data_IF_771234160636
#
_entry.id   IF_771234160636
#
_cell.length_a   1.000
_cell.length_b   1.000
_cell.length_c   1.000
_cell.angle_alpha   90.00
_cell.angle_beta   90.00
_cell.angle_gamma   90.00
#
_symmetry.space_group_name_H-M   'P 1'
#
loop_
_entity.id
_entity.type
_entity.pdbx_description
1 polymer ?
#
# COMPACT_ATOMS: atom_id res chain seq x y z
N UNK A 1 -3.35 -1.54 -68.48
CA UNK A 1 -2.39 -2.56 -68.96
C UNK A 1 -2.14 -2.52 -67.15
N UNK A 2 -2.12 -4.14 -66.54
CA UNK A 2 -1.74 -4.38 -65.38
C UNK A 2 -2.86 -4.57 -64.40
N UNK A 3 -3.50 -5.37 -63.48
CA UNK A 3 -4.45 -5.51 -63.18
C UNK A 3 -4.06 -5.67 -61.24
N UNK A 4 -5.47 -5.21 -60.48
CA UNK A 4 -6.07 -4.92 -59.48
C UNK A 4 -6.30 -6.44 -59.04
N UNK A 5 -5.40 -7.29 -58.71
CA UNK A 5 -5.50 -8.22 -58.07
C UNK A 5 -5.22 -7.60 -56.63
N UNK A 6 -6.18 -7.88 -55.78
CA UNK A 6 -5.96 -8.44 -54.23
C UNK A 6 -7.37 -8.31 -53.15
N UNK A 7 -8.52 -8.36 -54.36
CA UNK A 7 -9.73 -8.41 -53.53
C UNK A 7 -9.98 -10.05 -53.14
N UNK A 8 -9.48 -10.79 -52.12
CA UNK A 8 -9.77 -11.91 -51.30
C UNK A 8 -9.04 -11.68 -49.84
N UNK A 9 -10.52 -11.89 -49.06
CA UNK A 9 -10.56 -12.04 -47.46
C UNK A 9 -11.31 -10.95 -46.68
N UNK A 10 -12.27 -10.29 -47.37
CA UNK A 10 -13.04 -9.92 -46.50
C UNK A 10 -14.04 -11.66 -45.73
N UNK A 11 -13.47 -11.79 -44.64
CA UNK A 11 -13.91 -12.69 -43.46
C UNK A 11 -13.58 -12.45 -42.14
N UNK A 12 -14.16 -11.89 -41.31
CA UNK A 12 -14.37 -11.38 -39.97
C UNK A 12 -14.77 -12.48 -38.94
N UNK A 13 -14.19 -13.73 -39.35
CA UNK A 13 -14.62 -15.02 -38.33
C UNK A 13 -13.19 -15.53 -37.90
N UNK A 14 -12.06 -15.20 -37.29
CA UNK A 14 -11.01 -15.44 -36.67
C UNK A 14 -11.04 -14.75 -35.50
N UNK A 15 -11.73 -14.59 -34.49
CA UNK A 15 -11.82 -14.59 -33.40
C UNK A 15 -10.59 -15.13 -32.32
N UNK A 16 -9.80 -14.72 -32.57
CA UNK A 16 -8.85 -15.76 -31.59
C UNK A 16 -9.53 -16.01 -30.48
N UNK A 17 -9.79 -17.91 -30.07
CA UNK A 17 -10.77 -17.85 -29.11
C UNK A 17 -10.54 -17.46 -27.52
N UNK A 18 -11.69 -16.98 -27.08
CA UNK A 18 -11.24 -16.79 -25.63
C UNK A 18 -11.26 -18.16 -25.12
N UNK A 19 -9.93 -18.17 -24.75
CA UNK A 19 -8.98 -19.56 -24.22
C UNK A 19 -9.95 -19.92 -22.77
N UNK A 20 -10.33 -18.43 -22.10
CA UNK A 20 -10.97 -18.76 -20.88
C UNK A 20 -12.90 -17.97 -21.03
N UNK A 21 -13.47 -18.62 -20.17
CA UNK A 21 -14.35 -18.08 -19.57
C UNK A 21 -14.47 -16.46 -19.06
N UNK A 22 -15.44 -15.55 -19.38
CA UNK A 22 -15.05 -14.24 -18.49
C UNK A 22 -15.13 -14.03 -17.22
N UNK A 23 -15.98 -15.34 -16.58
CA UNK A 23 -15.34 -15.83 -14.84
C UNK A 23 -14.02 -16.26 -14.22
N UNK A 24 -13.59 -17.13 -15.68
CA UNK A 24 -12.08 -17.93 -15.37
C UNK A 24 -10.99 -16.02 -15.60
N UNK A 25 -11.51 -15.26 -16.53
CA UNK A 25 -10.43 -14.23 -16.55
C UNK A 25 -10.83 -13.41 -15.47
N UNK A 26 -12.24 -13.07 -15.13
CA UNK A 26 -12.15 -12.45 -13.20
C UNK A 26 -11.17 -12.91 -12.73
N UNK A 27 -11.60 -14.42 -12.14
CA UNK A 27 -10.69 -14.78 -11.65
C UNK A 27 -9.18 -15.02 -11.16
N UNK A 28 -8.76 -15.17 -12.41
CA UNK A 28 -7.10 -15.10 -13.04
C UNK A 28 -6.92 -13.60 -12.91
N UNK A 29 -7.70 -12.41 -13.27
CA UNK A 29 -6.92 -11.06 -12.96
C UNK A 29 -6.89 -10.85 -11.29
N UNK A 30 -8.33 -10.92 -10.49
CA UNK A 30 -8.08 -10.96 -9.84
C UNK A 30 -6.74 -11.64 -8.33
N UNK A 31 -6.43 -12.98 -9.22
CA UNK A 31 -5.77 -13.73 -8.47
C UNK A 31 -3.90 -13.20 -8.85
N UNK A 32 -3.86 -13.18 -10.18
CA UNK A 32 -2.42 -11.97 -10.65
C UNK A 32 -2.33 -10.93 -9.59
N UNK A 33 -3.62 -9.97 -9.71
CA UNK A 33 -3.14 -8.70 -9.00
C UNK A 33 -2.92 -8.89 -7.64
N UNK A 34 -3.39 -9.55 -6.82
CA UNK A 34 -3.53 -10.05 -5.61
C UNK A 34 -1.72 -10.10 -5.01
N UNK A 35 -1.03 -11.21 -5.92
CA UNK A 35 -0.14 -11.69 -6.28
C UNK A 35 0.98 -10.97 -6.35
N UNK A 36 0.90 -10.00 -7.21
CA UNK A 36 1.42 -8.58 -7.59
C UNK A 36 1.41 -7.98 -6.11
N UNK A 37 0.71 -7.77 -5.48
CA UNK A 37 0.66 -6.41 -4.88
C UNK A 37 0.83 -7.04 -3.65
N UNK A 38 0.69 -8.60 -3.31
CA UNK A 38 1.52 -9.52 -2.48
C UNK A 38 2.83 -9.08 -2.30
N UNK A 39 3.69 -9.11 -3.33
CA UNK A 39 4.99 -9.17 -3.63
C UNK A 39 5.63 -7.59 -3.18
N UNK A 40 4.48 -6.82 -3.78
CA UNK A 40 5.14 -4.73 -2.59
C UNK A 40 5.46 -5.29 -1.94
N UNK A 41 4.10 -5.43 -0.69
CA UNK A 41 3.74 -5.56 1.08
C UNK A 41 4.80 -6.48 1.43
N UNK A 42 5.28 -7.67 0.78
CA UNK A 42 6.65 -8.44 0.75
C UNK A 42 7.97 -8.00 0.69
N UNK A 43 8.31 -6.71 0.65
CA UNK A 43 9.26 -5.98 0.73
C UNK A 43 9.45 -5.16 1.78
N UNK A 44 8.15 -4.71 2.16
CA UNK A 44 8.27 -3.16 3.31
C UNK A 44 8.07 -3.77 4.75
N UNK A 45 7.97 -4.92 5.27
CA UNK A 45 8.33 -5.81 6.71
C UNK A 45 9.79 -5.94 6.77
N UNK A 46 10.08 -6.22 6.01
CA UNK A 46 11.86 -6.71 6.39
C UNK A 46 12.43 -6.43 7.12
N UNK A 47 12.40 -5.15 7.39
CA UNK A 47 12.44 -3.69 7.42
C UNK A 47 12.14 -3.58 9.25
N UNK A 48 11.48 -4.11 9.42
CA UNK A 48 11.20 -4.40 11.09
C UNK A 48 11.44 -4.84 11.78
N UNK A 49 11.69 -6.73 11.32
CA UNK A 49 12.39 -7.23 11.82
C UNK A 49 14.17 -7.15 11.57
N UNK A 50 14.51 -6.99 10.77
CA UNK A 50 16.27 -6.09 10.70
C UNK A 50 16.46 -5.59 11.69
N UNK A 51 15.75 -4.15 11.90
CA UNK A 51 16.14 -3.19 12.64
C UNK A 51 16.46 -3.72 14.40
N UNK A 52 16.33 -5.25 14.72
CA UNK A 52 16.67 -5.58 15.85
C UNK A 52 18.62 -6.05 15.85
N UNK A 53 18.84 -6.63 15.00
CA UNK A 53 19.67 -6.75 14.32
C UNK A 53 20.81 -5.76 13.86
N UNK A 54 20.71 -4.68 13.23
CA UNK A 54 21.02 -3.53 13.14
C UNK A 54 21.71 -2.49 14.63
N UNK A 55 20.55 -2.82 15.93
CA UNK A 55 20.92 -2.92 17.26
C UNK A 55 20.89 -3.34 17.59
N UNK A 56 21.96 -4.00 17.92
CA UNK A 56 21.71 -5.37 19.42
C UNK A 56 21.93 -4.78 21.01
N UNK A 57 21.09 -5.59 21.72
CA UNK A 57 21.60 -5.12 23.17
C UNK A 57 22.70 -6.12 23.64
N UNK A 58 23.89 -5.28 23.99
CA UNK A 58 25.11 -6.16 23.99
C UNK A 58 25.79 -6.54 25.21
N UNK A 59 24.56 -5.77 26.40
CA UNK A 59 25.28 -5.84 27.65
C UNK A 59 25.55 -7.72 28.52
N UNK A 60 25.07 -8.64 27.39
CA UNK A 60 25.85 -9.62 27.76
C UNK A 60 26.94 -10.11 27.42
N UNK A 61 27.56 -9.14 26.39
CA UNK A 61 29.10 -9.47 25.92
C UNK A 61 29.78 -8.39 26.70
N UNK A 62 29.12 -7.69 27.53
CA UNK A 62 29.97 -6.95 28.46
C UNK A 62 30.73 -8.08 30.10
N UNK A 63 29.70 -9.38 30.17
CA UNK A 63 29.60 -10.06 30.98
C UNK A 63 31.07 -11.17 31.15
N UNK A 64 30.69 -11.64 29.29
CA UNK A 64 31.91 -12.08 29.31
C UNK A 64 33.21 -11.96 29.23
N UNK A 65 33.25 -10.70 28.79
CA UNK A 65 34.67 -9.79 28.22
C UNK A 65 35.41 -8.97 29.84
N UNK A 66 34.71 -9.04 31.33
CA UNK A 66 34.90 -8.90 32.59
C UNK A 66 36.11 -9.96 33.07
N UNK A 67 35.41 -11.11 32.61
CA UNK A 67 36.30 -12.11 32.93
C UNK A 67 37.43 -12.41 32.02
N UNK A 68 38.27 -11.15 31.02
CA UNK A 68 39.21 -11.21 30.19
C UNK A 68 39.84 -9.73 30.39
N UNK A 69 41.10 -9.47 31.10
CA UNK A 69 41.20 -8.36 31.54
C UNK A 69 42.19 -7.53 30.38
N UNK A 70 41.78 -6.79 29.72
CA UNK A 70 42.52 -6.03 28.36
C UNK A 70 41.94 -4.67 28.56
N UNK A 71 42.19 -3.65 29.36
CA UNK A 71 41.40 -2.29 29.06
C UNK A 71 41.79 -1.59 27.50
N UNK A 72 41.90 -2.36 26.60
CA UNK A 72 42.07 -1.47 25.07
C UNK A 72 41.35 -2.35 24.32
N UNK A 73 40.78 -3.52 24.47
CA UNK A 73 39.73 -4.27 23.79
C UNK A 73 38.32 -3.64 23.73
N UNK A 74 38.15 -3.07 25.01
CA UNK A 74 36.73 -2.67 25.71
C UNK A 74 36.27 -1.80 24.72
N UNK A 75 36.87 -0.93 23.85
CA UNK A 75 36.02 -0.09 22.80
C UNK A 75 36.05 -0.61 21.79
N UNK A 76 36.72 -1.59 21.39
CA UNK A 76 36.74 -1.77 20.06
C UNK A 76 35.29 -3.00 19.78
N UNK A 77 35.20 -3.80 20.99
CA UNK A 77 34.16 -4.75 20.85
C UNK A 77 32.96 -4.56 20.84
N UNK A 78 32.71 -3.41 21.54
CA UNK A 78 31.46 -3.10 21.69
C UNK A 78 31.10 -2.07 20.13
N UNK A 79 31.95 -1.76 19.58
CA UNK A 79 31.72 -0.77 18.48
C UNK A 79 31.20 -1.79 17.14
N UNK A 80 31.57 -3.09 17.12
CA UNK A 80 31.36 -4.01 16.48
C UNK A 80 29.86 -4.69 16.59
N UNK A 81 29.65 -4.71 17.61
CA UNK A 81 28.18 -5.40 17.82
C UNK A 81 26.87 -4.86 17.05
N UNK A 82 26.42 -3.96 16.90
CA UNK A 82 26.02 -2.97 15.97
C UNK A 82 26.37 -2.71 14.88
N UNK A 83 24.94 -2.84 13.99
CA UNK A 83 25.92 -1.73 12.82
C UNK A 83 25.72 -0.60 12.19
N UNK A 84 26.59 0.51 11.44
CA UNK A 84 26.96 1.73 11.57
C UNK A 84 25.83 1.99 9.79
N UNK A 85 25.27 3.34 10.06
CA UNK A 85 25.05 3.61 11.45
C UNK A 85 24.34 4.56 12.28
N UNK A 86 23.71 2.69 12.59
CA UNK A 86 22.43 2.83 13.71
C UNK A 86 23.34 1.80 15.17
N UNK A 87 24.31 2.41 15.24
CA UNK A 87 25.29 1.83 16.24
C UNK A 87 25.15 3.10 17.52
N UNK A 88 24.62 4.11 17.51
CA UNK A 88 25.15 4.68 18.37
C UNK A 88 23.77 4.87 18.87
N UNK A 89 23.71 6.07 19.92
CA UNK A 89 22.40 6.25 20.89
C UNK A 89 21.01 6.60 20.66
N UNK A 90 21.29 7.25 19.30
CA UNK A 90 20.12 8.06 18.67
C UNK A 90 19.63 7.01 17.44
N UNK A 91 19.65 5.74 17.47
CA UNK A 91 19.57 4.52 16.76
C UNK A 91 17.69 4.62 16.19
N UNK A 92 16.95 4.76 17.16
CA UNK A 92 15.78 4.69 17.11
C UNK A 92 14.92 5.94 16.11
N UNK A 93 15.78 7.40 16.27
CA UNK A 93 15.32 8.26 15.77
C UNK A 93 15.89 8.07 14.21
N UNK A 94 17.30 7.34 13.75
CA UNK A 94 17.87 6.99 12.68
C UNK A 94 16.79 5.92 12.06
N UNK A 95 16.72 4.92 12.63
CA UNK A 95 15.68 4.20 12.04
C UNK A 95 14.11 4.81 11.70
N UNK A 96 13.64 5.63 12.33
CA UNK A 96 12.75 6.25 11.99
C UNK A 96 12.26 7.23 10.65
N UNK A 97 13.83 7.72 11.02
CA UNK A 97 13.85 8.54 9.92
C UNK A 97 13.74 7.58 8.39
N UNK A 98 14.25 6.45 8.45
CA UNK A 98 14.66 5.64 7.33
C UNK A 98 13.34 5.15 6.79
N UNK A 99 12.71 4.91 8.00
CA UNK A 99 10.99 4.25 7.38
C UNK A 99 10.23 5.37 6.88
N UNK A 100 10.82 6.90 7.50
CA UNK A 100 9.85 7.60 6.76
C UNK A 100 10.26 8.64 5.64
N UNK A 101 11.78 8.12 5.61
CA UNK A 101 12.19 8.98 3.95
C UNK A 101 11.53 7.92 2.53
N UNK A 102 11.09 6.45 3.17
CA UNK A 102 10.34 5.91 1.89
C UNK A 102 9.20 5.74 2.41
N UNK A 103 8.54 6.42 3.45
CA UNK A 103 6.56 6.27 3.66
C UNK A 103 6.72 7.67 2.92
N UNK A 104 7.31 9.09 3.05
CA UNK A 104 6.95 10.30 2.51
C UNK A 104 7.72 10.34 1.00
N UNK A 105 8.20 9.65 0.76
CA UNK A 105 8.59 9.27 -0.57
C UNK A 105 7.30 8.99 -1.19
N UNK A 106 6.91 7.80 -1.03
CA UNK A 106 5.56 6.84 -1.56
C UNK A 106 4.20 8.05 -1.39
N UNK A 107 4.02 9.10 -0.34
CA UNK A 107 3.13 9.80 0.06
C UNK A 107 2.89 10.68 -1.31
N UNK A 108 4.09 11.10 -1.15
CA UNK A 108 4.34 12.56 -2.79
C UNK A 108 4.24 12.02 -3.91
N UNK A 109 4.85 10.58 -4.11
CA UNK A 109 4.80 10.03 -5.10
C UNK A 109 3.15 9.45 -5.49
N UNK A 110 2.57 9.15 -4.82
CA UNK A 110 0.83 8.79 -5.04
C UNK A 110 0.08 9.68 -5.41
N UNK A 111 0.18 10.95 -5.01
CA UNK A 111 -0.35 12.19 -6.00
C UNK A 111 0.04 12.02 -7.43
N UNK A 112 1.41 11.74 -7.45
CA UNK A 112 1.71 12.17 -8.81
C UNK A 112 1.26 11.08 -9.81
N UNK A 113 1.79 9.71 -9.06
CA UNK A 113 1.22 8.52 -9.89
C UNK A 113 -0.04 8.27 -10.62
N UNK A 114 -0.98 8.38 -9.34
CA UNK A 114 -2.47 8.48 -9.83
C UNK A 114 -2.47 9.38 -11.57
N UNK A 115 -2.10 10.77 -11.68
CA UNK A 115 -2.33 11.37 -13.04
C UNK A 115 -1.25 10.42 -13.83
N UNK A 116 -0.27 10.10 -13.51
CA UNK A 116 0.58 9.11 -14.94
C UNK A 116 0.17 8.02 -15.48
N UNK A 117 -0.57 7.38 -14.22
CA UNK A 117 -1.28 5.99 -14.48
C UNK A 117 -2.11 6.21 -15.16
N UNK A 118 -2.89 7.11 -15.54
CA UNK A 118 -3.91 7.39 -16.55
C UNK A 118 -3.92 7.61 -17.72
N UNK A 119 -2.24 7.84 -18.02
CA UNK A 119 -1.20 8.23 -19.69
C UNK A 119 -0.84 7.31 -20.04
N UNK A 120 -0.15 6.12 -19.21
CA UNK A 120 0.65 5.43 -19.69
C UNK A 120 -0.13 3.93 -19.47
N UNK A 121 0.06 2.82 -20.59
CA UNK A 121 -0.77 1.57 -20.39
C UNK A 121 -0.06 1.15 -19.26
N UNK A 122 -1.71 0.39 -18.15
CA UNK A 122 -1.27 -0.34 -17.10
C UNK A 122 -0.38 -1.06 -17.16
N UNK A 123 -0.47 -2.03 -18.05
CA UNK A 123 1.08 -3.65 -17.73
C UNK A 123 1.87 -2.79 -18.21
N UNK A 124 2.34 -1.93 -18.67
CA UNK A 124 3.84 -1.31 -18.84
C UNK A 124 4.04 -0.87 -17.29
N UNK A 125 3.49 0.22 -17.19
CA UNK A 125 3.48 1.00 -15.98
C UNK A 125 3.77 0.27 -14.64
N UNK A 126 2.65 -0.57 -14.18
CA UNK A 126 3.06 -1.53 -13.07
C UNK A 126 3.92 -2.52 -13.06
N UNK A 127 4.64 -3.10 -14.75
CA UNK A 127 5.69 -3.78 -15.01
C UNK A 127 7.45 -2.84 -14.09
N UNK A 128 7.18 -1.88 -14.86
CA UNK A 128 8.85 -0.74 -14.66
C UNK A 128 8.79 -1.00 -13.01
N UNK A 129 7.30 -0.26 -12.43
CA UNK A 129 7.65 -0.22 -11.26
C UNK A 129 8.23 -1.36 -10.05
N UNK A 130 7.73 -1.83 -10.61
CA UNK A 130 7.91 -3.83 -10.01
C UNK A 130 8.98 -3.79 -10.31
N UNK A 131 9.71 -3.86 -11.62
CA UNK A 131 11.38 -4.19 -11.70
C UNK A 131 12.26 -3.16 -10.94
N UNK A 132 11.98 -1.67 -11.21
CA UNK A 132 12.69 -0.86 -10.22
C UNK A 132 12.57 -1.10 -8.62
N UNK A 133 10.63 -1.27 -8.25
CA UNK A 133 10.96 -1.54 -6.72
C UNK A 133 11.87 -3.02 -6.65
N UNK A 134 12.04 -4.03 -7.25
CA UNK A 134 12.63 -5.68 -7.21
C UNK A 134 14.25 -4.83 -6.98
N UNK A 135 15.10 -4.07 -7.88
CA UNK A 135 15.90 -3.24 -7.85
C UNK A 135 16.22 -2.62 -6.49
N UNK A 136 15.75 -1.93 -6.33
CA UNK A 136 16.08 -0.89 -4.76
C UNK A 136 15.89 -1.78 -3.93
N UNK A 137 14.96 -2.69 -3.44
CA UNK A 137 15.41 -3.09 -2.66
C UNK A 137 16.26 -4.40 -2.67
N UNK A 138 16.85 -5.08 -3.38
CA UNK A 138 18.09 -5.58 -3.35
C UNK A 138 19.47 -5.13 -3.68
N UNK A 139 18.69 -3.39 -3.62
CA UNK A 139 20.68 -2.34 -3.69
C UNK A 139 20.52 -2.50 -1.89
N UNK A 140 19.06 -2.08 -1.80
CA UNK A 140 19.03 -2.26 0.20
C UNK A 140 20.07 -3.27 0.73
N UNK A 141 20.10 -4.07 0.78
CA UNK A 141 20.07 -5.83 1.06
C UNK A 141 21.45 -5.98 0.49
N UNK A 142 22.06 -5.43 -0.68
CA UNK A 142 23.19 -5.40 -1.29
C UNK A 142 24.40 -4.42 0.04
N UNK A 143 23.74 -3.46 0.89
CA UNK A 143 24.42 -2.58 1.83
C UNK A 143 25.16 -3.54 2.90
N UNK A 144 24.43 -5.06 2.90
CA UNK A 144 25.42 -5.77 4.08
C UNK A 144 26.52 -6.26 3.20
N UNK A 145 26.28 -6.91 1.84
CA UNK A 145 27.05 -7.45 1.40
C UNK A 145 28.32 -6.92 1.23
N UNK A 146 28.14 -5.27 0.49
CA UNK A 146 29.30 -4.43 0.48
C UNK A 146 29.92 -3.62 1.46
N UNK A 147 28.79 -4.38 2.89
CA UNK A 147 29.53 -3.35 4.15
C UNK A 147 29.65 -1.86 3.97
N UNK A 148 28.34 -1.19 2.91
CA UNK A 148 27.95 0.05 3.40
C UNK A 148 27.40 0.80 4.65
N UNK A 149 28.15 1.88 5.12
CA UNK A 149 27.98 2.05 6.40
C UNK A 149 27.70 3.49 6.07
N UNK A 150 26.75 3.79 4.91
CA UNK A 150 26.28 5.38 4.65
C UNK A 150 25.20 5.54 4.94
N UNK A 151 24.52 6.51 6.09
CA UNK A 151 23.19 6.90 6.05
C UNK A 151 22.40 7.30 4.81
N UNK A 152 23.22 8.09 3.96
CA UNK A 152 23.01 8.32 2.72
C UNK A 152 22.37 7.43 1.65
N UNK A 153 23.22 6.69 1.86
CA UNK A 153 22.88 5.27 0.93
C UNK A 153 21.34 4.96 1.38
N UNK A 154 21.12 4.54 2.81
CA UNK A 154 20.14 3.80 2.49
C UNK A 154 18.90 4.72 2.32
N UNK A 155 18.78 6.06 3.08
CA UNK A 155 18.26 6.76 3.06
C UNK A 155 17.49 7.32 0.98
N UNK A 156 18.31 7.05 -0.17
CA UNK A 156 18.89 6.81 -0.92
C UNK A 156 17.56 5.67 -1.59
N UNK A 157 18.05 4.90 -1.63
CA UNK A 157 17.46 3.66 -1.73
C UNK A 157 15.96 3.52 -1.10
N UNK A 158 15.47 4.30 -0.52
CA UNK A 158 14.29 4.17 0.29
C UNK A 158 13.47 5.34 -0.50
N UNK A 159 14.36 6.21 -0.62
CA UNK A 159 13.85 7.07 -1.32
C UNK A 159 13.00 6.51 -3.00
N UNK A 160 14.22 6.44 -3.58
CA UNK A 160 13.87 5.84 -4.88
C UNK A 160 12.86 4.88 -5.15
N UNK A 161 12.74 3.41 -3.84
CA UNK A 161 12.06 2.62 -4.14
C UNK A 161 10.43 3.12 -3.56
N UNK A 162 10.57 4.41 -3.12
CA UNK A 162 8.99 4.78 -2.55
C UNK A 162 8.65 5.20 -3.86
N UNK A 163 9.00 5.80 -4.59
CA UNK A 163 8.69 6.69 -5.87
C UNK A 163 8.22 5.01 -6.27
N UNK A 164 9.47 4.48 -6.94
CA UNK A 164 8.43 3.29 -7.78
C UNK A 164 7.48 2.24 -7.28
N UNK A 165 7.34 1.90 -5.90
CA UNK A 165 6.45 1.39 -5.74
C UNK A 165 5.38 1.90 -6.09
N UNK A 166 4.59 3.36 -6.29
CA UNK A 166 3.58 4.41 -6.25
C UNK A 166 2.81 3.34 -7.41
N UNK A 167 3.67 3.22 -8.30
CA UNK A 167 2.83 2.56 -9.78
C UNK A 167 1.99 1.40 -9.36
N UNK A 168 2.25 0.94 -8.31
CA UNK A 168 1.80 -0.46 -7.94
C UNK A 168 0.11 -0.26 -7.74
N UNK A 169 -0.25 0.58 -6.67
CA UNK A 169 -1.82 0.91 -6.24
C UNK A 169 -2.70 1.44 -7.27
N UNK A 170 -2.37 2.35 -7.78
CA UNK A 170 -3.25 3.07 -8.82
C UNK A 170 -3.47 2.28 -10.24
N UNK A 171 -2.54 1.48 -10.67
CA UNK A 171 -2.62 0.39 -11.63
C UNK A 171 -2.98 -1.24 -11.03
N UNK A 172 -3.23 -1.35 -10.03
CA UNK A 172 -4.30 -2.60 -9.38
C UNK A 172 -5.25 -2.34 -9.38
N UNK A 173 -5.36 -1.08 -8.78
CA UNK A 173 -6.96 -0.54 -8.22
C UNK A 173 -7.54 -0.28 -9.73
N UNK A 174 -7.24 0.19 -10.23
CA UNK A 174 -7.84 0.40 -12.14
C UNK A 174 -8.04 -0.95 -12.73
N UNK A 175 -7.41 -2.03 -12.73
CA UNK A 175 -7.19 -3.00 -12.93
C UNK A 175 -8.72 -3.92 -12.24
N UNK A 176 -8.60 -3.69 -11.46
CA UNK A 176 -9.85 -4.89 -10.67
C UNK A 176 -11.32 -3.81 -10.81
N UNK A 177 -11.18 -2.57 -10.52
CA UNK A 177 -12.15 -1.54 -10.68
C UNK A 177 -13.16 -1.91 -12.39
N UNK A 178 -11.99 -2.29 -13.11
CA UNK A 178 -12.38 -2.84 -14.55
C UNK A 178 -12.66 -4.00 -15.04
N UNK A 179 -12.73 -5.12 -13.55
CA UNK A 179 -13.31 -6.05 -13.62
C UNK A 179 -14.84 -6.24 -12.97
N UNK A 180 -14.35 -5.69 -11.76
CA UNK A 180 -15.89 -6.39 -10.67
C UNK A 180 -16.49 -5.00 -10.57
N UNK A 181 -17.48 -5.18 -10.96
CA UNK A 181 -18.91 -3.59 -10.75
C UNK A 181 -19.41 -3.78 -9.58
N UNK A 182 -19.78 -2.84 -9.61
CA UNK A 182 -20.91 -1.98 -7.76
C UNK A 182 -21.64 -2.98 -6.91
N UNK A 183 -21.50 -4.36 -6.90
CA UNK A 183 -21.86 -5.31 -6.53
C UNK A 183 -21.56 -5.23 -5.18
N UNK A 184 -21.17 -6.67 -4.60
CA UNK A 184 -20.60 -6.97 -2.99
C UNK A 184 -19.12 -6.68 -3.09
N UNK A 185 -19.35 -5.43 -3.05
CA UNK A 185 -17.90 -4.66 -3.72
C UNK A 185 -16.83 -4.56 -2.17
N UNK A 186 -17.50 -4.60 -0.86
CA UNK A 186 -16.81 -4.69 -0.18
C UNK A 186 -16.42 -5.96 0.39
N UNK A 187 -17.24 -6.92 0.50
CA UNK A 187 -16.72 -8.33 0.40
C UNK A 187 -15.26 -8.83 -0.66
N UNK A 188 -15.62 -8.12 -2.09
CA UNK A 188 -14.40 -9.04 -2.95
C UNK A 188 -13.14 -7.66 -2.90
N UNK A 189 -13.62 -6.84 -2.40
CA UNK A 189 -12.09 -5.58 -2.44
C UNK A 189 -11.74 -5.84 -0.92
N UNK A 190 -12.70 -6.83 -0.01
CA UNK A 190 -12.21 -7.07 1.41
C UNK A 190 -11.13 -8.38 1.78
N UNK A 191 -11.17 -9.15 0.60
CA UNK A 191 -10.80 -10.48 0.42
C UNK A 191 -9.98 -10.02 -0.57
N UNK A 192 -9.91 -9.18 -1.30
CA UNK A 192 -8.78 -8.66 -2.64
C UNK A 192 -7.27 -7.84 -1.49
N UNK A 193 -7.45 -7.06 -0.75
CA UNK A 193 -6.66 -6.41 0.37
C UNK A 193 -6.09 -7.05 1.16
N UNK A 194 -6.50 -8.09 1.26
CA UNK A 194 -5.70 -9.52 2.19
C UNK A 194 -4.69 -9.80 1.54
N UNK A 195 -3.98 -9.18 0.31
CA UNK A 195 -2.92 -9.40 -0.09
C UNK A 195 -1.71 -8.37 0.66
N UNK A 196 -1.92 -7.46 1.51
CA UNK A 196 -1.17 -6.27 2.31
C UNK A 196 -0.58 -7.45 3.25
N UNK A 197 -2.20 -7.70 4.16
CA UNK A 197 -1.50 -8.58 5.32
C UNK A 197 -0.54 -9.92 5.32
N UNK A 198 -1.25 -10.75 3.69
CA UNK A 198 -0.20 -11.66 3.38
C UNK A 198 0.84 -11.33 3.01
N UNK A 199 1.33 -10.48 2.09
CA UNK A 199 3.07 -9.64 2.19
C UNK A 199 3.64 -9.45 3.49
N UNK A 200 3.01 -9.05 4.35
CA UNK A 200 3.75 -8.47 5.56
C UNK A 200 3.98 -9.67 5.90
N UNK A 201 3.10 -10.45 6.08
CA UNK A 201 3.61 -12.47 6.72
C UNK A 201 4.64 -12.83 6.19
N UNK A 202 4.54 -13.00 4.67
CA UNK A 202 5.70 -13.78 4.02
C UNK A 202 6.95 -12.46 3.61
N UNK A 203 6.92 -11.46 4.31
CA UNK A 203 7.97 -10.68 4.56
C UNK A 203 8.94 -10.50 5.49
N UNK A 204 7.80 -10.81 6.61
CA UNK A 204 8.46 -11.37 8.24
C UNK A 204 8.99 -12.65 8.25
N UNK A 205 8.34 -13.70 7.71
CA UNK A 205 8.66 -14.95 7.52
C UNK A 205 10.45 -15.37 6.67
N UNK A 206 10.51 -14.76 6.06
CA UNK A 206 11.59 -14.57 4.93
C UNK A 206 12.65 -13.74 5.42
N UNK A 207 12.54 -12.79 6.07
CA UNK A 207 13.37 -11.78 6.85
C UNK A 207 13.69 -12.80 8.55
N UNK A 208 12.68 -12.79 8.70
CA UNK A 208 13.18 -13.99 9.97
C UNK A 208 13.92 -14.98 9.92
N UNK A 209 14.05 -15.75 8.78
CA UNK A 209 14.73 -16.86 8.37
C UNK A 209 16.74 -16.01 7.89
N UNK A 210 16.88 -15.45 7.84
CA UNK A 210 18.26 -14.41 7.32
C UNK A 210 18.13 -13.45 8.27
N UNK A 211 17.55 -13.01 9.03
CA UNK A 211 17.62 -11.49 9.91
C UNK A 211 19.15 -12.14 10.79
N UNK A 212 19.64 -13.23 11.10
CA UNK A 212 20.65 -13.40 11.95
C UNK A 212 21.77 -14.02 11.79
N UNK A 213 21.66 -14.30 9.98
CA UNK A 213 22.99 -14.46 9.98
C UNK A 213 23.49 -13.99 8.37
N UNK A 214 22.42 -13.54 7.26
CA UNK A 214 22.53 -12.29 6.33
C UNK A 214 21.32 -11.24 6.48
N UNK A 215 21.29 -10.71 6.89
CA UNK A 215 19.95 -9.87 7.28
C UNK A 215 19.81 -9.24 5.68
N UNK A 216 20.60 -8.86 4.90
CA UNK A 216 21.02 -8.31 3.51
C UNK A 216 20.07 -9.53 2.35
N UNK A 217 20.01 -10.48 2.84
CA UNK A 217 19.10 -11.58 2.11
C UNK A 217 17.82 -11.07 2.53
N UNK A 218 17.25 -10.60 3.70
CA UNK A 218 15.84 -10.58 4.26
C UNK A 218 15.33 -9.34 3.15
N UNK A 219 16.26 -8.41 2.03
CA UNK A 219 15.83 -7.85 1.08
C UNK A 219 16.10 -8.40 -0.39
N UNK A 220 17.35 -9.00 -0.58
CA UNK A 220 17.39 -9.31 -1.92
C UNK A 220 16.30 -10.56 -2.37
N UNK A 221 15.99 -11.65 -1.13
CA UNK A 221 15.31 -12.60 -1.71
C UNK A 221 13.54 -11.91 -1.88
N UNK A 222 13.54 -11.00 -1.19
CA UNK A 222 12.03 -9.97 -1.35
C UNK A 222 11.85 -9.05 -2.54
N UNK A 223 13.15 -8.67 -3.19
CA UNK A 223 13.48 -7.92 -4.54
C UNK A 223 13.71 -8.55 -5.54
N UNK A 224 14.00 -10.03 -5.29
CA UNK A 224 14.11 -10.59 -6.82
C UNK A 224 12.65 -11.21 -6.85
N UNK A 225 12.14 -11.51 -5.57
CA UNK A 225 10.23 -11.90 -6.32
C UNK A 225 9.66 -11.20 -6.95
N UNK A 226 9.84 -9.87 -6.42
CA UNK A 226 8.90 -8.56 -6.84
C UNK A 226 9.70 -8.66 -8.33
N UNK A 227 11.06 -8.36 -8.49
CA UNK A 227 11.16 -8.42 -10.28
C UNK A 227 10.62 -9.79 -11.17
N UNK A 228 10.95 -10.78 -10.03
CA UNK A 228 9.81 -12.37 -11.21
C UNK A 228 8.49 -11.80 -11.38
N UNK A 229 7.90 -11.00 -10.43
CA UNK A 229 6.49 -11.00 -10.80
C UNK A 229 6.14 -9.93 -11.40
N UNK A 230 6.92 -8.98 -11.65
CA UNK A 230 7.11 -7.84 -12.60
C UNK A 230 6.92 -8.32 -14.05
N UNK A 231 8.11 -9.52 -13.98
CA UNK A 231 8.19 -10.59 -15.35
C UNK A 231 6.35 -10.95 -15.93
N UNK A 232 5.87 -11.64 -15.19
CA UNK A 232 4.81 -12.18 -14.71
C UNK A 232 3.57 -10.91 -15.50
N UNK A 233 3.90 -9.81 -15.06
CA UNK A 233 3.26 -8.89 -14.77
C UNK A 233 3.30 -8.22 -16.40
N UNK A 234 3.96 -8.50 -17.01
CA UNK A 234 4.20 -8.01 -17.71
C UNK A 234 3.91 -8.85 -19.11
N UNK A 235 3.88 -10.39 -18.77
CA UNK A 235 3.69 -11.37 -19.98
C UNK A 235 2.17 -11.63 -19.93
N UNK A 236 1.67 -11.56 -18.77
CA UNK A 236 -0.10 -12.25 -18.45
C UNK A 236 -1.12 -11.38 -18.00
N UNK A 237 -0.97 -9.76 -17.59
CA UNK A 237 -1.98 -9.16 -17.30
C UNK A 237 -2.16 -8.59 -18.16
N UNK A 238 -4.03 -8.73 -17.69
CA UNK A 238 -5.06 -8.53 -18.76
C UNK A 238 -5.80 -7.37 -18.13
N UNK A 239 -5.52 -5.89 -19.09
CA UNK A 239 -6.03 -4.89 -18.41
C UNK A 239 -7.63 -4.79 -18.53
N UNK A 240 -8.05 -5.00 -19.54
CA UNK A 240 -9.71 -5.05 -19.46
C UNK A 240 -10.58 -6.41 -20.68
N UNK A 241 -11.52 -6.52 -20.73
CA UNK A 241 -12.35 -7.30 -21.54
C UNK A 241 -12.06 -7.33 -23.02
N UNK A 242 -11.94 -5.67 -23.06
CA UNK A 242 -12.17 -5.69 -24.81
C UNK A 242 -10.87 -5.30 -25.79
N UNK A 243 -9.67 -5.88 -25.04
CA UNK A 243 -8.58 -5.17 -25.82
C UNK A 243 -8.32 -6.53 -26.74
N UNK A 244 -9.45 -7.61 -27.38
CA UNK A 244 -9.25 -8.12 -28.62
C UNK A 244 -9.78 -7.74 -29.92
N UNK A 245 -11.15 -6.62 -29.82
CA UNK A 245 -11.75 -6.33 -31.20
C UNK A 245 -11.02 -5.05 -31.72
N UNK A 246 -9.92 -4.36 -30.95
CA UNK A 246 -9.80 -3.16 -31.92
C UNK A 246 -7.88 -2.87 -32.08
N UNK A 247 -8.04 -3.77 -32.75
CA UNK A 247 -6.85 -3.89 -33.53
C UNK A 247 -7.31 -2.90 -34.58
N UNK A 248 -6.10 -1.26 -34.27
CA UNK A 248 -6.38 -0.82 -35.60
C UNK A 248 -7.31 0.53 -36.40
N UNK A 249 -8.79 -0.75 -36.19
CA UNK A 249 -9.89 0.61 -36.72
C UNK A 249 -10.21 1.51 -35.62
N UNK A 250 -9.80 3.13 -35.61
CA UNK A 250 -10.38 4.04 -35.44
C UNK A 250 -9.58 4.76 -34.94
N UNK A 251 -8.46 4.90 -34.89
CA UNK A 251 -7.50 6.14 -34.91
C UNK A 251 -8.62 7.21 -35.03
N UNK A 252 -9.54 8.34 -34.69
CA UNK A 252 -9.76 9.20 -34.96
C UNK A 252 -8.28 9.90 -34.71
N UNK A 253 -8.08 9.99 -35.85
CA UNK A 253 -6.72 11.22 -36.29
C UNK A 253 -7.36 12.21 -35.76
N UNK A 254 -7.19 12.89 -34.65
CA UNK A 254 -6.83 14.65 -34.43
C UNK A 254 -5.51 14.41 -35.59
N UNK A 255 -5.83 15.67 -36.43
CA UNK A 255 -4.26 15.57 -36.87
C UNK A 255 -3.84 16.39 -35.96
N UNK A 256 -2.12 15.40 -36.27
CA UNK A 256 -1.04 15.67 -35.29
C UNK A 256 -1.06 17.35 -35.90
N UNK A 257 -1.42 18.32 -35.82
CA UNK A 257 -1.35 19.85 -35.77
C UNK A 257 0.33 19.66 -35.43
N UNK A 258 0.94 20.04 -36.06
CA UNK A 258 2.31 20.33 -35.95
C UNK A 258 2.51 20.98 -34.61
N UNK A 259 2.89 21.28 -33.27
CA UNK A 259 2.92 21.83 -33.04
C UNK A 259 3.05 23.36 -33.37
N UNK A 260 2.89 23.89 -34.25
CA UNK A 260 3.20 25.78 -33.88
C UNK A 260 3.68 26.23 -32.81
N UNK A 261 5.26 26.49 -33.13
CA UNK A 261 5.99 26.58 -31.73
C UNK A 261 5.37 26.85 -30.64
N UNK A 262 5.15 26.07 -29.40
CA UNK A 262 4.28 26.27 -28.31
C UNK A 262 5.56 27.27 -27.55
N UNK A 263 5.55 28.06 -26.85
CA UNK A 263 6.25 29.02 -25.90
C UNK A 263 7.38 28.10 -25.34
N UNK A 264 8.35 27.78 -24.61
CA UNK A 264 8.83 27.14 -24.11
C UNK A 264 9.28 27.31 -22.43
N UNK A 265 7.68 28.20 -22.44
CA UNK A 265 7.22 28.20 -20.53
C UNK A 265 6.06 27.12 -20.42
N UNK A 266 6.85 26.45 -19.30
CA UNK A 266 6.39 25.67 -18.16
C UNK A 266 5.15 24.39 -18.34
N UNK A 267 5.72 23.55 -18.95
CA UNK A 267 4.87 22.22 -18.84
C UNK A 267 4.51 21.47 -17.37
N UNK A 268 5.75 22.26 -16.20
CA UNK A 268 5.95 21.65 -15.09
C UNK A 268 4.65 23.07 -14.58
N UNK A 269 4.28 24.04 -14.93
CA UNK A 269 2.97 25.11 -14.35
C UNK A 269 2.05 24.26 -14.50
N UNK A 270 1.59 23.93 -15.87
CA UNK A 270 0.43 23.38 -16.50
C UNK A 270 0.09 21.79 -16.20
N UNK A 271 1.25 21.20 -15.51
CA UNK A 271 0.85 20.07 -14.56
C UNK A 271 0.51 20.26 -13.06
N UNK A 272 1.34 21.73 -12.71
CA UNK A 272 0.59 21.51 -11.05
C UNK A 272 -0.49 22.51 -10.75
N UNK A 273 -0.73 23.26 -11.82
CA UNK A 273 -2.41 23.83 -12.25
C UNK A 273 -3.34 22.16 -12.59
N UNK A 274 -2.96 21.59 -13.17
CA UNK A 274 -3.87 20.56 -13.45
C UNK A 274 -4.05 19.35 -11.79
N UNK A 275 -3.18 19.30 -11.16
CA UNK A 275 -2.92 18.42 -10.27
C UNK A 275 -3.92 19.61 -9.32
N UNK A 276 -3.74 21.08 -9.48
CA UNK A 276 -4.46 21.07 -8.22
C UNK A 276 -6.05 21.29 -8.35
N UNK A 277 -6.44 21.92 -9.81
CA UNK A 277 -7.36 21.51 -10.19
C UNK A 277 -8.56 19.96 -10.07
N UNK A 278 -7.98 18.91 -10.19
CA UNK A 278 -8.42 18.25 -10.11
C UNK A 278 -8.76 17.42 -8.33
N UNK A 279 -7.60 18.02 -7.26
CA UNK A 279 -7.37 17.94 -6.47
C UNK A 279 -8.83 18.46 -5.83
N UNK A 280 -8.36 19.57 -6.04
CA UNK A 280 -9.77 20.80 -5.49
C UNK A 280 -11.64 20.36 -5.85
N UNK A 281 -11.14 19.28 -6.89
CA UNK A 281 -12.66 18.92 -7.54
C UNK A 281 -12.73 17.69 -6.60
N UNK A 282 -12.00 16.83 -6.63
CA UNK A 282 -11.61 15.81 -5.78
C UNK A 282 -12.01 16.02 -3.99
N UNK A 283 -11.81 17.07 -3.76
CA UNK A 283 -12.40 17.76 -2.23
C UNK A 283 -13.79 18.00 -1.98
N UNK A 284 -13.83 18.56 -3.27
CA UNK A 284 -15.47 18.67 -4.01
C UNK A 284 -16.46 17.89 -3.52
N UNK A 285 -16.03 16.19 -3.85
CA UNK A 285 -17.03 15.39 -3.49
C UNK A 285 -16.70 14.80 -2.01
N UNK A 286 -18.29 15.25 -1.61
CA UNK A 286 -18.66 15.00 0.09
C UNK A 286 -18.44 13.54 0.64
N UNK A 287 -17.36 13.37 1.24
CA UNK A 287 -16.89 12.11 1.90
C UNK A 287 -15.57 11.79 1.82
N UNK A 288 -15.19 12.40 0.58
CA UNK A 288 -13.86 12.46 0.32
C UNK A 288 -12.51 13.14 1.35
N UNK A 289 -12.52 14.44 1.98
CA UNK A 289 -12.05 14.70 2.81
C UNK A 289 -12.24 14.00 4.14
N UNK A 290 -12.96 13.60 4.45
CA UNK A 290 -13.47 12.96 5.90
C UNK A 290 -12.83 11.21 5.78
N UNK A 291 -12.91 10.53 4.65
CA UNK A 291 -12.44 9.65 4.78
C UNK A 291 -11.01 9.84 4.50
N UNK A 292 -10.33 10.67 3.81
CA UNK A 292 -8.93 10.43 3.20
C UNK A 292 -8.11 10.65 4.64
N UNK A 293 -8.75 12.06 5.40
CA UNK A 293 -8.69 11.79 7.22
C UNK A 293 -8.85 11.16 7.77
N UNK A 294 -9.97 10.41 8.11
CA UNK A 294 -9.73 9.11 8.88
C UNK A 294 -8.77 8.06 8.20
N UNK A 295 -8.56 7.64 7.50
CA UNK A 295 -7.77 6.84 6.31
C UNK A 295 -5.69 7.41 6.79
N UNK A 296 -5.52 8.47 6.94
CA UNK A 296 -4.78 9.21 7.48
C UNK A 296 -3.90 8.60 8.67
N UNK A 297 -4.99 8.94 10.01
CA UNK A 297 -5.19 8.22 11.12
C UNK A 297 -4.92 6.63 11.39
N UNK A 298 -6.14 6.19 10.78
CA UNK A 298 -5.92 4.86 10.45
C UNK A 298 -4.90 3.88 9.81
N UNK A 299 -4.30 4.61 8.97
CA UNK A 299 -2.68 3.71 8.37
C UNK A 299 -1.41 4.33 9.04
N UNK A 300 -1.55 5.47 9.92
CA UNK A 300 -0.59 5.84 10.60
C UNK A 300 -0.75 4.71 12.21
N UNK A 301 -1.84 4.50 12.52
CA UNK A 301 -1.84 3.10 13.38
C UNK A 301 -1.19 1.58 12.68
N UNK A 302 -1.37 1.03 11.96
CA UNK A 302 -1.33 0.53 11.50
C UNK A 302 -0.09 0.25 10.64
N UNK A 303 0.69 1.13 10.30
CA UNK A 303 1.92 1.10 10.13
C UNK A 303 2.88 1.33 11.43
N UNK A 304 2.24 2.11 12.25
CA UNK A 304 3.16 1.99 13.31
C UNK A 304 3.55 0.62 13.87
N UNK A 305 2.23 -0.31 14.06
CA UNK A 305 2.82 -0.87 14.44
C UNK A 305 3.18 -2.41 13.37
N UNK A 306 2.97 -2.09 11.71
CA UNK A 306 3.87 -2.76 11.08
C UNK A 306 5.56 -2.40 11.18
N UNK A 307 5.60 -1.60 11.50
CA UNK A 307 7.35 -0.94 11.23
C UNK A 307 8.21 -1.35 12.70
N UNK A 308 7.12 -1.18 13.72
CA UNK A 308 7.54 -0.89 15.19
C UNK A 308 7.46 -2.52 15.94
N UNK A 309 6.37 -3.15 15.40
CA UNK A 309 5.71 -4.06 16.67
C UNK A 309 7.15 -4.98 16.74
N UNK A 310 7.53 -5.88 15.83
CA UNK A 310 8.65 -6.67 16.33
C UNK A 310 9.56 -6.04 17.12
N UNK A 311 9.93 -4.83 17.02
CA UNK A 311 11.14 -4.18 17.84
C UNK A 311 10.70 -4.24 19.18
N UNK A 312 9.21 -3.70 18.84
CA UNK A 312 8.60 -3.69 20.41
C UNK A 312 8.51 -5.01 21.41
N UNK A 313 8.05 -6.14 20.58
CA UNK A 313 8.34 -7.93 21.49
C UNK A 313 9.68 -7.74 21.50
N UNK A 314 10.73 -7.52 21.26
CA UNK A 314 11.92 -8.16 20.63
C UNK A 314 12.83 -7.40 22.07
N UNK A 315 12.13 -6.07 22.49
CA UNK A 315 12.53 -5.44 23.55
C UNK A 315 11.77 -5.90 25.15
N UNK A 316 10.63 -5.82 24.73
CA UNK A 316 9.64 -5.80 25.87
C UNK A 316 9.53 -7.62 26.78
N UNK A 317 9.37 -8.86 25.55
CA UNK A 317 9.77 -9.71 25.91
C UNK A 317 10.98 -10.80 25.96
N UNK A 318 12.36 -9.60 25.48
CA UNK A 318 13.68 -10.04 25.07
C UNK A 318 13.25 -11.21 24.62
N UNK A 319 12.43 -11.76 23.65
CA UNK A 319 12.53 -12.56 23.00
C UNK A 319 13.56 -12.41 21.26
N UNK A 320 14.33 -13.16 20.73
CA UNK A 320 14.80 -13.63 19.41
C UNK A 320 13.68 -12.74 18.30
N UNK A 321 14.78 -12.02 17.41
CA UNK A 321 14.32 -10.95 16.33
C UNK A 321 13.31 -12.28 15.18
N UNK A 322 13.97 -13.06 15.06
CA UNK A 322 12.85 -14.78 14.29
C UNK A 322 11.50 -14.24 15.14
N UNK A 323 11.68 -15.15 16.44
CA UNK A 323 10.20 -15.32 17.31
C UNK A 323 9.51 -14.15 17.24
N UNK A 324 10.43 -12.42 17.77
CA UNK A 324 9.01 -11.60 17.63
C UNK A 324 8.78 -11.28 16.02
N UNK A 325 9.45 -11.31 15.43
CA UNK A 325 8.77 -11.38 13.94
C UNK A 325 7.26 -12.19 13.80
N UNK A 326 7.53 -13.41 13.93
CA UNK A 326 6.19 -14.69 14.16
C UNK A 326 5.41 -14.02 14.91
N UNK A 327 5.80 -13.80 16.03
CA UNK A 327 4.55 -13.44 16.82
C UNK A 327 3.99 -11.95 16.31
N UNK A 328 4.49 -11.14 15.71
CA UNK A 328 3.84 -9.95 14.99
C UNK A 328 2.86 -10.35 13.65
N UNK A 329 2.87 -11.54 13.64
CA UNK A 329 2.16 -11.88 12.30
C UNK A 329 0.97 -12.30 12.38
N UNK A 330 0.81 -12.14 13.76
CA UNK A 330 -0.66 -12.25 14.12
C UNK A 330 -1.85 -11.09 14.40
N UNK A 331 -1.28 -10.01 14.02
CA UNK A 331 -1.71 -8.71 14.06
C UNK A 331 -1.78 -8.58 12.26
N UNK A 332 -1.03 -9.02 11.26
CA UNK A 332 -0.97 -9.07 9.87
C UNK A 332 -2.59 -9.80 9.55
N UNK A 333 -2.69 -11.45 10.32
CA UNK A 333 -3.77 -11.99 10.65
C UNK A 333 -5.31 -11.21 11.19
N UNK A 334 -4.87 -10.84 12.02
CA UNK A 334 -6.42 -10.24 12.38
C UNK A 334 -6.62 -9.51 11.11
N UNK A 335 -5.56 -8.62 10.44
CA UNK A 335 -6.33 -7.37 9.79
C UNK A 335 -6.59 -8.20 8.48
N UNK A 336 -6.19 -9.73 7.97
CA UNK A 336 -6.84 -10.46 6.69
C UNK A 336 -8.57 -10.40 7.41
N UNK A 337 -8.38 -10.91 8.77
CA UNK A 337 -10.46 -11.32 9.14
C UNK A 337 -10.78 -10.05 9.34
N UNK A 338 -10.22 -9.07 9.65
CA UNK A 338 -11.33 -7.39 10.01
C UNK A 338 -11.43 -7.28 8.37
N UNK A 339 -10.56 -7.15 7.87
CA UNK A 339 -11.15 -6.37 6.35
C UNK A 339 -11.85 -7.05 5.72
N UNK A 340 -12.22 -8.39 6.01
CA UNK A 340 -13.28 -9.47 4.94
C UNK A 340 -14.35 -9.10 6.15
N UNK A 341 -13.92 -8.75 7.06
CA UNK A 341 -15.63 -8.62 7.93
C UNK A 341 -16.25 -7.32 8.16
N UNK A 342 -14.87 -6.27 8.01
CA UNK A 342 -15.50 -4.93 7.56
C UNK A 342 -16.22 -4.78 6.05
N UNK A 343 -15.30 -5.26 5.22
CA UNK A 343 -16.53 -5.32 3.59
C UNK A 343 -17.63 -6.19 3.61
N UNK A 344 -17.79 -7.29 4.28
CA UNK A 344 -19.57 -7.86 4.55
C UNK A 344 -19.93 -7.22 5.38
N UNK A 345 -19.89 -6.68 6.55
CA UNK A 345 -20.61 -6.02 7.30
C UNK A 345 -21.32 -4.21 6.70
N UNK A 346 -20.16 -4.17 5.93
CA UNK A 346 -20.98 -2.63 5.16
C UNK A 346 -21.87 -2.84 4.03
N UNK A 347 -21.38 -4.19 3.33
CA UNK A 347 -21.83 -4.37 1.83
C UNK A 347 -23.11 -4.84 2.47
N UNK A 348 -23.56 -5.85 3.76
CA UNK A 348 -25.00 -5.74 4.25
C UNK A 348 -25.41 -4.86 4.67
N UNK A 349 -25.22 -4.19 5.46
CA UNK A 349 -25.74 -2.55 6.06
C UNK A 349 -25.82 -1.38 5.23
N UNK A 350 -24.82 -1.42 4.03
CA UNK A 350 -24.85 0.20 3.20
C UNK A 350 -24.38 0.69 3.67
N UNK A 351 -23.36 0.95 5.22
CA UNK A 351 -23.33 1.89 5.83
C UNK A 351 -21.18 1.66 5.86
N UNK A 352 -20.78 2.40 5.27
CA UNK A 352 -19.61 2.43 5.00
C UNK A 352 -19.03 2.79 5.86
N UNK A 353 -19.11 4.22 6.57
CA UNK A 353 -18.78 5.18 7.75
C UNK A 353 -18.84 4.65 9.25
N UNK A 354 -20.27 4.32 9.35
CA UNK A 354 -20.72 3.64 10.54
C UNK A 354 -19.90 2.05 10.99
N UNK A 355 -19.46 1.51 9.88
CA UNK A 355 -18.79 0.06 9.76
C UNK A 355 -17.31 0.46 10.53
N UNK A 356 -16.92 1.79 9.69
CA UNK A 356 -15.27 2.08 10.41
C UNK A 356 -15.79 2.74 11.39
N UNK A 357 -16.18 3.73 11.92
CA UNK A 357 -16.35 4.14 12.94
C UNK A 357 -16.91 3.31 14.47
N UNK A 358 -17.45 1.94 13.98
CA UNK A 358 -17.79 0.98 15.08
C UNK A 358 -16.25 0.06 15.30
N UNK A 359 -16.00 -0.43 14.37
CA UNK A 359 -14.32 -1.09 14.62
C UNK A 359 -13.03 0.00 15.38
N UNK A 360 -13.29 1.31 14.49
CA UNK A 360 -12.38 1.91 15.70
C UNK A 360 -12.54 2.46 16.75
N UNK A 361 -13.74 2.78 17.10
CA UNK A 361 -14.07 2.92 18.66
C UNK A 361 -13.63 1.69 19.53
N UNK A 362 -14.24 0.38 18.93
CA UNK A 362 -13.88 -0.99 19.89
C UNK A 362 -12.12 -1.01 19.43
N UNK A 363 -11.16 -0.40 18.66
CA UNK A 363 -9.71 -1.15 18.73
C UNK A 363 -9.73 -0.12 19.96
N UNK A 364 -9.44 0.75 20.23
CA UNK A 364 -8.85 2.09 21.07
C UNK A 364 -8.52 1.09 22.39
N UNK A 365 -9.76 0.78 23.33
CA UNK A 365 -9.25 0.12 24.72
C UNK A 365 -8.52 -1.67 24.47
N UNK A 366 -8.41 -2.02 23.17
CA UNK A 366 -7.77 -3.43 23.09
C UNK A 366 -6.48 -3.72 22.20
N UNK A 367 -5.98 -2.17 22.75
CA UNK A 367 -4.59 -2.70 22.18
C UNK A 367 -3.68 -3.45 22.55
N UNK A 368 -3.64 -3.63 23.27
CA UNK A 368 -2.94 -5.13 24.07
C UNK A 368 -3.16 -6.72 23.57
N UNK A 369 -4.10 -6.87 22.84
CA UNK A 369 -4.76 -8.01 21.94
C UNK A 369 -3.74 -7.39 20.87
N UNK A 370 -2.94 -8.64 20.34
CA UNK A 370 -2.37 -8.15 18.61
C UNK A 370 -3.48 -8.63 17.84
N UNK A 371 -3.86 -9.82 17.56
CA UNK A 371 -4.55 -10.14 16.56
C UNK A 371 -6.55 -9.43 16.83
N UNK A 372 -6.86 -8.58 17.96
CA UNK A 372 -8.10 -8.61 17.66
C UNK A 372 -7.63 -6.63 17.13
N UNK A 373 -7.04 -5.96 17.89
CA UNK A 373 -6.85 -4.89 17.39
C UNK A 373 -5.79 -4.82 15.90
N UNK A 374 -5.62 -5.76 15.38
CA UNK A 374 -5.14 -6.06 14.08
C UNK A 374 -6.32 -6.16 13.11
N UNK A 375 -7.69 -6.35 13.36
CA UNK A 375 -8.77 -6.82 13.18
C UNK A 375 -9.30 -5.47 13.23
N UNK A 376 -9.73 -4.51 13.82
CA UNK A 376 -10.32 -3.62 14.39
C UNK A 376 -9.22 -2.68 13.27
N UNK A 377 -8.06 -2.39 13.57
CA UNK A 377 -7.44 -1.41 12.96
C UNK A 377 -7.42 -1.34 11.50
N UNK A 378 -6.91 -2.86 10.73
CA UNK A 378 -7.07 -2.88 9.23
C UNK A 378 -8.33 -2.83 8.93
N UNK A 379 -9.48 -3.46 9.63
CA UNK A 379 -10.76 -3.24 9.20
C UNK A 379 -11.05 -1.91 8.18
N UNK A 380 -10.96 -0.70 9.00
CA UNK A 380 -11.55 0.64 8.65
C UNK A 380 -10.26 0.95 7.40
N UNK A 381 -9.08 0.60 7.77
CA UNK A 381 -7.62 0.75 6.52
C UNK A 381 -8.08 0.04 5.07
N UNK A 382 -8.18 -0.93 5.32
CA UNK A 382 -8.78 -2.35 4.41
C UNK A 382 -9.97 -1.55 3.08
N UNK A 383 -11.19 -1.28 3.82
CA UNK A 383 -12.42 -0.65 3.71
C UNK A 383 -12.43 0.57 3.05
N UNK A 384 -11.36 1.38 3.75
CA UNK A 384 -11.59 2.56 3.15
C UNK A 384 -10.71 2.95 2.18
N UNK A 385 -9.70 2.08 1.95
CA UNK A 385 -8.52 2.19 0.63
C UNK A 385 -8.93 1.61 -0.73
N UNK A 386 -9.77 0.71 -0.17
CA UNK A 386 -10.64 -0.45 -1.54
C UNK A 386 -11.92 0.08 -1.55
N UNK A 387 -13.22 -0.52 -0.86
CA UNK A 387 -14.05 -0.18 -1.43
C UNK A 387 -15.31 0.81 -1.43
N UNK A 388 -13.97 1.55 -0.15
CA UNK A 388 -14.71 3.48 -0.01
C UNK A 388 -14.58 4.16 -1.49
N UNK A 389 -12.96 4.10 -1.39
CA UNK A 389 -12.38 4.59 -2.55
C UNK A 389 -12.82 4.66 -4.00
N UNK A 390 -13.39 3.25 -4.01
CA UNK A 390 -13.74 2.77 -5.37
C UNK A 390 -14.96 3.02 -5.75
N UNK A 391 -16.27 3.24 -4.53
CA UNK A 391 -17.15 3.78 -4.63
C UNK A 391 -17.30 5.43 -5.11
N UNK A 392 -16.49 6.27 -4.23
CA UNK A 392 -15.80 8.02 -4.30
C UNK A 392 -15.33 8.04 -5.78
N UNK A 393 -14.87 7.07 -6.21
CA UNK A 393 -13.86 7.04 -7.53
C UNK A 393 -14.63 6.51 -8.76
N UNK A 394 -16.11 6.01 -8.49
CA UNK A 394 -17.24 5.96 -9.33
C UNK A 394 -18.57 6.22 -8.96
N UNK A 395 -18.37 7.87 -8.60
CA UNK A 395 -19.49 8.41 -7.83
C UNK A 395 -20.01 9.04 -9.47
N UNK A 396 -21.34 9.33 -9.84
CA UNK A 396 -21.93 9.68 -10.56
C UNK A 396 -21.37 10.72 -11.33
N UNK A 397 -21.14 11.80 -10.68
CA UNK A 397 -20.64 13.25 -11.02
C UNK A 397 -19.02 13.09 -11.58
N UNK A 398 -18.71 11.43 -11.89
CA UNK A 398 -17.20 11.70 -12.60
C UNK A 398 -18.09 11.01 -14.24
N UNK A 399 -19.12 10.90 -14.58
CA UNK A 399 -19.53 10.29 -16.06
C UNK A 399 -19.11 9.16 -16.41
N UNK A 400 -18.85 7.63 -15.65
CA UNK A 400 -17.88 6.66 -15.87
C UNK A 400 -16.49 7.02 -16.14
N UNK A 401 -16.13 8.30 -16.24
CA UNK A 401 -14.28 7.91 -16.65
C UNK A 401 -13.85 7.32 -15.29
N UNK A 402 -13.39 6.08 -16.00
CA UNK A 402 -12.11 5.17 -15.40
C UNK A 402 -10.83 5.84 -14.90
N UNK A 403 -10.54 6.79 -15.86
CA UNK A 403 -9.01 7.69 -14.80
C UNK A 403 -9.33 8.60 -13.87
N UNK A 404 -10.62 9.33 -13.46
CA UNK A 404 -10.78 9.78 -12.66
C UNK A 404 -11.00 8.44 -11.38
N UNK A 405 -11.22 7.55 -11.72
CA UNK A 405 -11.33 6.82 -10.49
C UNK A 405 -10.20 6.57 -9.68
N UNK A 406 -8.71 6.53 -10.57
CA UNK A 406 -7.28 6.33 -10.55
C UNK A 406 -6.84 7.35 -9.70
N UNK A 407 -7.52 8.69 -10.16
CA UNK A 407 -6.63 9.79 -9.18
C UNK A 407 -7.75 10.26 -7.90
N UNK A 408 -8.53 9.49 -7.96
CA UNK A 408 -9.42 9.53 -6.62
C UNK A 408 -8.95 8.61 -5.72
N UNK A 409 -9.27 7.25 -6.05
CA UNK A 409 -8.29 6.74 -5.09
C UNK A 409 -6.67 7.14 -4.61
N UNK A 410 -6.03 7.07 -5.32
CA UNK A 410 -4.88 8.05 -5.13
C UNK A 410 -4.61 9.26 -4.45
N UNK A 411 -5.52 9.87 -4.79
CA UNK A 411 -5.67 11.45 -3.59
C UNK A 411 -6.20 10.52 -1.84
N UNK A 412 -6.74 9.94 -1.72
CA UNK A 412 -7.50 9.28 -0.51
C UNK A 412 -6.35 8.18 0.12
N UNK A 413 -5.44 7.24 -0.76
CA UNK A 413 -4.26 6.55 0.09
C UNK A 413 -3.13 7.28 -0.49
N UNK A 414 -2.56 8.42 -0.91
CA UNK A 414 -1.81 9.55 -0.79
C UNK A 414 -2.24 10.05 0.32
N UNK A 415 -3.74 10.91 0.89
CA UNK A 415 -2.94 11.44 2.58
C UNK A 415 -3.11 10.31 3.04
N UNK A 416 -3.61 8.91 3.30
CA UNK A 416 -3.44 8.29 4.07
C UNK A 416 -1.88 7.75 4.08
N UNK A 417 -1.37 7.92 3.21
CA UNK A 417 0.19 7.47 3.42
C UNK A 417 1.36 8.85 4.37
N UNK A 418 0.47 9.49 3.74
CA UNK A 418 1.01 10.53 4.80
C UNK A 418 0.88 10.31 6.31
N UNK A 419 0.22 9.61 7.11
CA UNK A 419 -0.23 9.25 8.19
C UNK A 419 0.60 8.23 8.29
N UNK A 420 0.93 7.07 7.52
CA UNK A 420 1.78 5.90 7.52
C UNK A 420 3.26 6.35 7.84
N UNK A 421 3.78 7.51 6.80
CA UNK A 421 4.92 8.34 7.23
C UNK A 421 5.44 8.79 8.35
N UNK A 422 4.09 9.18 9.32
CA UNK A 422 4.50 10.13 10.44
C UNK A 422 4.09 8.98 11.61
N UNK A 423 3.64 8.25 11.37
CA UNK A 423 3.70 7.45 12.90
C UNK A 423 4.54 6.58 13.20
N UNK A 424 5.52 5.83 12.19
CA UNK A 424 6.87 5.53 12.63
C UNK A 424 7.80 6.09 12.80
N UNK A 425 7.60 7.43 12.14
CA UNK A 425 9.05 8.44 13.08
C UNK A 425 8.66 9.40 14.16
N UNK A 426 6.94 9.25 14.52
CA UNK A 426 6.53 9.59 15.94
C UNK A 426 6.85 8.64 17.08
N UNK A 427 6.71 7.22 16.54
CA UNK A 427 7.34 6.21 17.29
C UNK A 427 8.71 6.04 17.53
N UNK A 428 9.50 6.46 16.54
CA UNK A 428 11.07 6.63 16.69
C UNK A 428 11.61 7.73 17.80
N UNK A 429 10.79 8.53 17.80
CA UNK A 429 11.21 9.76 18.85
C UNK A 429 10.52 9.79 20.50
N UNK A 430 9.17 9.25 20.24
CA UNK A 430 8.23 8.49 21.42
C UNK A 430 8.87 7.42 22.33
N UNK A 431 9.24 6.42 21.44
CA UNK A 431 9.82 5.15 21.94
C UNK A 431 11.46 5.71 22.79
N UNK A 432 12.16 6.56 22.90
CA UNK A 432 12.78 7.08 23.81
C UNK A 432 12.50 7.53 25.23
N UNK A 433 10.96 8.06 25.42
CA UNK A 433 10.63 8.18 26.29
C UNK A 433 9.75 6.93 27.15
N UNK A 434 10.12 5.95 26.64
CA UNK A 434 9.03 5.02 26.82
C UNK A 434 8.07 4.31 25.60
N UNK A 435 7.31 3.15 26.01
CA UNK A 435 6.40 2.65 24.60
C UNK A 435 5.03 2.68 25.15
N UNK A 436 4.56 3.63 25.92
CA UNK A 436 3.73 4.04 26.63
C UNK A 436 3.09 5.54 26.12
N UNK A 437 4.06 6.13 25.76
CA UNK A 437 3.43 7.24 25.19
C UNK A 437 3.69 6.90 23.19
N UNK A 438 4.02 5.91 22.92
CA UNK A 438 3.80 5.04 21.87
C UNK A 438 2.80 4.64 22.26
N UNK A 439 1.76 4.24 22.51
CA UNK A 439 0.41 3.67 22.92
C UNK A 439 -0.74 4.64 22.92
N UNK A 440 -0.12 5.75 23.71
CA UNK A 440 -1.07 7.04 23.87
C UNK A 440 -1.03 7.59 22.43
N UNK A 441 0.02 7.85 21.65
CA UNK A 441 0.29 8.35 20.69
C UNK A 441 -1.00 7.60 19.29
N UNK A 442 -1.16 6.18 19.49
CA UNK A 442 -1.85 5.18 19.16
C UNK A 442 -3.39 5.47 18.77
N UNK A 443 -4.08 6.22 20.49
CA UNK A 443 -4.98 5.63 20.87
C UNK A 443 -5.71 7.08 20.44
N UNK A 444 -5.04 8.05 20.56
CA UNK A 444 -5.17 9.41 20.08
C UNK A 444 -5.26 8.91 18.81
N UNK A 445 -4.37 8.52 17.66
CA UNK A 445 -4.80 8.87 16.38
C UNK A 445 -6.22 8.17 15.98
N UNK A 446 -6.59 6.59 16.55
CA UNK A 446 -7.78 6.45 16.59
C UNK A 446 -9.09 6.89 16.76
N UNK A 447 -9.11 7.82 17.93
CA UNK A 447 -9.95 8.53 18.36
C UNK A 447 -10.35 9.47 17.03
N UNK A 448 -8.98 10.53 17.17
CA UNK A 448 -8.95 11.21 15.81
C UNK A 448 -9.66 10.79 14.39
N UNK A 449 -9.24 9.38 14.40
CA UNK A 449 -9.68 9.06 13.21
C UNK A 449 -11.42 8.84 13.15
N UNK A 450 -11.98 8.55 14.27
CA UNK A 450 -13.06 8.07 14.91
C UNK A 450 -13.87 9.77 14.17
N UNK A 451 -13.69 10.92 15.43
CA UNK A 451 -14.13 11.60 15.03
C UNK A 451 -14.26 12.38 14.09
N UNK A 452 -13.57 12.13 12.78
CA UNK A 452 -13.49 12.70 11.28
C UNK A 452 -14.38 12.03 11.28
N UNK A 453 -15.42 10.64 11.47
CA UNK A 453 -16.06 9.92 10.65
C UNK A 453 -17.27 10.25 10.93
N UNK A 454 -17.55 11.03 12.39
CA UNK A 454 -18.72 11.54 12.99
C UNK A 454 -20.19 12.16 12.02
N UNK A 455 -19.27 12.81 10.76
CA UNK A 455 -20.47 13.73 10.26
C UNK A 455 -21.09 12.63 9.50
N UNK A 456 -20.23 11.79 8.88
CA UNK A 456 -21.03 10.95 8.15
C UNK A 456 -21.62 9.34 8.48
N UNK A 457 -21.46 9.24 9.52
CA UNK A 457 -21.98 8.12 10.49
C UNK A 457 -23.28 8.83 10.98
N UNK A 458 -23.61 10.15 11.25
CA UNK A 458 -24.93 10.67 11.69
C UNK A 458 -25.48 11.03 10.41
N UNK A 459 -25.17 11.12 9.12
CA UNK A 459 -25.63 11.16 7.92
C UNK A 459 -26.46 9.83 7.47
N UNK A 460 -25.67 8.81 7.80
CA UNK A 460 -25.67 6.93 7.37
C UNK A 460 -27.23 6.96 8.29
N UNK A 461 -27.01 7.39 9.31
CA UNK A 461 -27.80 7.01 10.57
C UNK A 461 -29.42 7.40 10.43
N UNK A 462 -29.47 9.01 10.13
CA UNK A 462 -30.39 9.68 9.99
C UNK A 462 -31.20 9.35 7.96
N UNK A 463 -30.01 9.12 7.51
CA UNK A 463 -31.01 8.50 5.91
C UNK A 463 -31.29 7.46 6.37
N UNK A 464 -31.54 6.47 7.06
CA UNK A 464 -31.83 5.59 7.52
C UNK A 464 -33.12 5.12 7.80
N UNK A 465 -33.74 6.51 8.69
CA UNK A 465 -34.91 7.08 9.41
C UNK A 465 -36.00 7.29 8.01
N UNK A 466 -35.41 7.96 7.10
CA UNK A 466 -36.28 7.94 5.83
C UNK A 466 -36.70 6.76 5.24
N UNK A 467 -37.55 5.70 6.03
CA UNK A 467 -38.34 4.75 4.64
C UNK A 467 -38.91 5.34 3.18
N UNK A 468 -38.07 4.76 2.68
CA UNK A 468 -38.34 5.22 1.00
C UNK A 468 -39.79 4.16 1.38
N UNK A 469 -40.86 4.64 1.09
CA UNK A 469 -42.67 3.77 0.42
C UNK A 469 -42.20 3.02 -0.48
N UNK A 470 -42.49 1.55 0.15
CA UNK A 470 -42.45 0.45 -0.87
C UNK A 470 -43.61 1.29 -2.28
N UNK A 471 -42.86 1.61 -3.06
CA UNK A 471 -43.67 1.58 -4.72
C UNK A 471 -44.34 0.51 -5.07
N UNK A 472 -45.63 0.22 -4.56
CA UNK A 472 -46.47 -0.56 -4.70
C UNK A 472 -47.01 -0.90 -6.11
N UNK A 473 -47.27 -2.44 -6.21
CA UNK A 473 -47.59 -2.52 -7.55
C UNK A 473 -48.42 -2.29 -8.13
N UNK A 474 -48.81 -1.13 -9.42
CA UNK A 474 -49.84 -1.60 -10.25
C UNK A 474 -49.91 -2.12 -11.80
N UNK A 475 -50.09 -3.57 -11.37
CA UNK A 475 -51.09 -4.45 -11.50
C UNK A 475 -52.66 -3.53 -12.13
N UNK A 476 -52.66 -2.83 -12.95
CA UNK A 476 -54.19 -3.13 -12.99
C UNK A 476 -54.26 -2.85 -14.72
N UNK A 477 -55.19 -3.57 -15.67
CA UNK A 477 -54.91 -3.77 -16.86
C UNK A 477 -55.33 -2.58 -17.67
#
# INVERSE_FOLDING_TARGET
MLPTDYLLLSSPSHCCPLVLSPSRYRAFTFSLTFLLYTSFHLSRKPISIVKSELHKNCSALNELSTASSSQLSNLHTAAECSWKPFDKSNYKQLLGAMDYSFLCAYAVGMFLSGIIGERLPIRLYLTFGMLMSGLFTCLFGLGYIYNIHSLGFYIFVQVANGLVQTTGWPSVVTCIGNWFGKGRRGLIMGIWNSHTSVGNILGSLIAGYWVSSNWGLSFIVPGLIIAAMGIICFLFLIEREHCYVIGWRSKRLVPFHTPNKVPHHSILEKCIAFIFLTVCFAFSLQGVIEFSLCLLFAKLVSYTFLFWLPLYITKTAHLDAKKAGDLSTLFDVGGIVGGILAGVISDKLGKRATTCAVMLLLAAPIVSMLLVCGGLVNGPYALITTAVAADLGTHKSLKGNARALSTVTAIIDGTGSVGAAIGPLLAGVLSSQGWDQVFYMLMAADFLALLLLLRLVTKELTSANVVKPRSGSTTVE
#
